data_IF_107078421484
#
_entry.id   IF_107078421484
#
_cell.length_a   1.000
_cell.length_b   1.000
_cell.length_c   1.000
_cell.angle_alpha   90.00
_cell.angle_beta   90.00
_cell.angle_gamma   90.00
#
_symmetry.space_group_name_H-M   'P 1'
#
loop_
_entity.id
_entity.type
_entity.pdbx_description
1 polymer ?
#
# COMPACT_ATOMS: atom_id res chain seq x y z
N UNK A 1 8.79 6.83 -14.02
CA UNK A 1 9.98 6.67 -14.00
C UNK A 1 11.70 6.50 -14.50
N UNK A 2 11.46 5.13 -15.36
CA UNK A 2 12.53 5.05 -15.82
C UNK A 2 12.53 5.18 -17.23
N UNK A 3 10.95 5.64 -17.84
CA UNK A 3 10.85 5.72 -19.11
C UNK A 3 10.38 4.11 -19.48
N UNK A 4 10.78 3.21 -19.40
CA UNK A 4 10.13 2.22 -19.96
C UNK A 4 9.11 2.28 -20.60
N UNK A 5 8.60 2.59 -19.76
CA UNK A 5 6.56 2.14 -20.24
C UNK A 5 6.54 3.13 -21.35
N UNK A 6 7.14 4.30 -21.84
CA UNK A 6 6.69 5.21 -22.68
C UNK A 6 7.77 4.90 -23.79
N UNK A 7 8.70 4.35 -23.82
CA UNK A 7 9.22 3.61 -24.73
C UNK A 7 9.18 2.59 -25.37
N UNK A 8 8.32 1.27 -24.36
CA UNK A 8 7.19 -0.08 -25.16
C UNK A 8 6.04 0.43 -25.58
N UNK A 9 5.53 1.94 -25.56
CA UNK A 9 4.04 1.96 -26.02
C UNK A 9 4.29 2.94 -26.55
N UNK A 10 5.55 4.09 -27.29
CA UNK A 10 6.12 4.80 -28.02
C UNK A 10 5.07 6.11 -28.00
N UNK A 11 5.40 6.02 -26.29
CA UNK A 11 4.94 7.57 -25.56
C UNK A 11 6.14 8.41 -25.49
N UNK A 12 5.41 10.10 -25.31
CA UNK A 12 6.67 10.56 -24.81
C UNK A 12 7.66 10.36 -23.48
N UNK A 13 8.90 10.25 -23.95
CA UNK A 13 10.09 9.83 -22.76
C UNK A 13 10.05 10.89 -21.54
N UNK A 14 10.62 12.05 -22.24
CA UNK A 14 10.65 12.81 -20.64
C UNK A 14 9.59 13.20 -20.13
N UNK A 15 7.95 13.54 -20.87
CA UNK A 15 6.76 13.68 -20.07
C UNK A 15 6.42 12.76 -19.40
N UNK A 16 6.70 11.11 -19.62
CA UNK A 16 6.37 10.63 -18.70
C UNK A 16 7.28 10.35 -17.63
N UNK A 17 8.12 10.86 -17.66
CA UNK A 17 9.29 10.80 -16.13
C UNK A 17 8.81 11.96 -15.48
N UNK A 18 8.79 13.10 -15.87
CA UNK A 18 7.98 14.11 -15.26
C UNK A 18 6.79 14.33 -14.86
N UNK A 19 5.37 13.63 -15.21
CA UNK A 19 4.95 12.79 -14.40
C UNK A 19 4.50 11.73 -13.33
N UNK A 20 5.69 10.88 -13.65
CA UNK A 20 5.99 9.80 -12.40
C UNK A 20 6.78 10.44 -11.50
N UNK A 21 7.55 11.56 -11.79
CA UNK A 21 8.41 12.46 -10.50
C UNK A 21 7.25 13.07 -9.67
N UNK A 22 6.19 13.74 -10.42
CA UNK A 22 5.05 14.09 -9.84
C UNK A 22 4.10 13.69 -8.98
N UNK A 23 4.03 12.64 -9.48
CA UNK A 23 3.37 11.34 -8.36
C UNK A 23 3.81 11.00 -7.89
N UNK A 24 5.05 10.77 -7.43
CA UNK A 24 6.78 10.43 -6.52
C UNK A 24 6.57 11.64 -5.41
N UNK A 25 6.70 12.66 -5.73
CA UNK A 25 6.38 13.95 -4.89
C UNK A 25 5.04 13.91 -4.01
N UNK A 26 3.46 13.64 -4.69
CA UNK A 26 2.36 13.70 -3.94
C UNK A 26 2.56 12.54 -2.91
N UNK A 27 3.28 11.20 -3.31
CA UNK A 27 3.24 10.18 -2.75
C UNK A 27 4.07 10.42 -1.37
N UNK A 28 5.12 10.94 -0.95
CA UNK A 28 5.86 11.26 -0.10
C UNK A 28 5.53 11.99 0.70
N UNK A 29 4.89 13.39 -0.16
CA UNK A 29 3.78 14.55 0.72
C UNK A 29 3.10 13.84 1.58
N UNK A 30 2.25 13.04 1.00
CA UNK A 30 0.73 12.93 1.46
C UNK A 30 1.83 11.59 3.08
N UNK A 31 2.51 10.78 2.46
CA UNK A 31 3.03 9.72 3.99
C UNK A 31 3.82 10.83 4.88
N UNK A 32 4.92 11.86 4.85
CA UNK A 32 5.17 12.65 5.45
C UNK A 32 3.99 13.65 6.27
N UNK A 33 2.98 14.04 5.52
CA UNK A 33 2.20 14.46 6.27
C UNK A 33 1.22 14.48 6.90
N UNK A 34 1.03 13.47 6.82
CA UNK A 34 -0.38 12.58 7.08
C UNK A 34 -0.27 11.33 7.79
N UNK A 35 0.89 10.26 7.17
CA UNK A 35 1.29 9.27 7.47
C UNK A 35 2.85 8.57 8.42
N UNK A 36 3.13 10.24 9.51
CA UNK A 36 4.31 9.81 9.91
C UNK A 36 5.64 9.33 9.72
N UNK A 37 5.56 9.11 8.24
CA UNK A 37 6.53 8.86 7.34
C UNK A 37 8.01 8.99 7.48
N UNK A 38 8.50 10.02 8.28
CA UNK A 38 9.71 10.40 8.79
C UNK A 38 10.16 10.13 10.30
N UNK A 39 8.81 9.39 10.88
CA UNK A 39 9.28 8.76 11.93
C UNK A 39 9.09 7.37 12.21
N UNK A 40 8.27 6.90 10.64
CA UNK A 40 8.15 5.08 10.80
C UNK A 40 8.71 4.69 9.39
N UNK A 41 9.78 5.33 9.15
CA UNK A 41 10.86 5.00 7.75
C UNK A 41 11.97 4.08 8.09
N UNK A 42 12.53 3.83 9.41
CA UNK A 42 13.57 3.32 10.19
C UNK A 42 12.94 1.96 10.67
N UNK A 43 11.37 2.40 11.06
CA UNK A 43 10.62 1.11 12.03
C UNK A 43 9.62 0.65 11.06
N UNK A 44 9.56 0.76 9.63
CA UNK A 44 8.49 0.00 8.76
C UNK A 44 8.03 -1.34 9.25
N UNK A 45 6.94 -1.69 8.80
CA UNK A 45 5.69 -2.62 9.46
C UNK A 45 5.54 -3.40 8.64
N UNK A 46 5.19 -4.52 8.13
CA UNK A 46 4.67 -5.41 6.88
C UNK A 46 3.29 -5.14 7.10
N UNK A 47 2.45 -5.29 8.30
CA UNK A 47 1.20 -5.26 8.10
C UNK A 47 0.68 -4.28 8.88
N UNK A 48 -0.70 -3.36 8.82
CA UNK A 48 -1.12 -2.68 9.78
C UNK A 48 -1.17 -2.42 10.86
N UNK A 49 -1.46 -3.64 11.25
CA UNK A 49 -1.79 -4.63 13.15
C UNK A 49 -0.61 -5.16 13.27
N UNK A 50 0.45 -4.89 12.89
CA UNK A 50 1.93 -5.66 13.39
C UNK A 50 2.05 -5.68 14.60
N UNK A 51 1.76 -4.09 15.33
CA UNK A 51 2.52 -3.61 16.59
C UNK A 51 1.52 -3.49 17.32
N UNK A 52 0.04 -3.61 17.05
CA UNK A 52 -1.44 -3.33 17.76
C UNK A 52 -1.45 -3.82 19.03
N UNK A 53 -0.62 -5.54 19.43
CA UNK A 53 -0.51 -5.48 20.97
C UNK A 53 -0.30 -4.97 21.88
N UNK A 54 0.62 -4.27 21.33
CA UNK A 54 0.84 -2.90 22.17
C UNK A 54 0.20 -1.39 22.38
N UNK A 55 -0.51 -1.46 21.63
CA UNK A 55 -1.56 -0.33 22.14
C UNK A 55 -2.85 -0.99 23.30
N UNK A 56 -2.70 0.28 24.10
CA UNK A 56 -3.79 -0.04 24.70
C UNK A 56 -5.27 0.72 24.49
N UNK A 57 -5.27 1.25 23.45
CA UNK A 57 -7.10 1.12 22.64
C UNK A 57 -6.63 2.93 23.10
N UNK A 58 -6.41 3.77 23.57
CA UNK A 58 -6.52 4.90 24.22
C UNK A 58 -6.94 5.77 23.11
N UNK A 59 -7.93 6.97 23.38
CA UNK A 59 -8.41 7.84 22.30
C UNK A 59 -7.40 8.31 21.86
N UNK A 60 -6.94 8.56 20.45
CA UNK A 60 -5.54 9.15 19.94
C UNK A 60 -6.04 11.03 19.43
N UNK A 61 -7.54 11.28 19.36
CA UNK A 61 -7.69 12.61 18.96
C UNK A 61 -7.54 13.51 19.61
N UNK A 62 -6.78 13.68 20.91
CA UNK A 62 -6.54 14.71 21.66
C UNK A 62 -4.74 14.43 21.90
N UNK A 63 -4.08 13.16 21.30
CA UNK A 63 -2.53 12.78 20.98
C UNK A 63 -1.99 13.68 20.70
N UNK A 64 -0.64 14.34 21.05
CA UNK A 64 0.25 14.83 20.16
C UNK A 64 1.10 14.23 20.21
N UNK A 65 1.31 13.68 18.79
CA UNK A 65 2.63 13.15 18.34
C UNK A 65 3.45 13.56 18.22
N UNK A 66 3.69 14.83 18.19
CA UNK A 66 4.86 15.94 17.55
C UNK A 66 5.78 16.28 18.76
N UNK A 67 4.94 16.25 20.19
CA UNK A 67 5.42 16.02 20.91
C UNK A 67 5.87 14.81 22.21
N UNK A 68 5.40 14.05 21.93
CA UNK A 68 5.24 12.75 22.48
C UNK A 68 7.05 12.00 22.71
N UNK A 69 8.02 12.23 22.41
CA UNK A 69 9.49 12.25 22.48
C UNK A 69 9.54 10.66 22.07
N UNK A 70 8.51 10.14 20.80
CA UNK A 70 8.71 9.19 20.20
C UNK A 70 10.25 9.05 19.94
N UNK A 71 11.25 9.92 19.06
CA UNK A 71 12.75 9.38 18.73
C UNK A 71 13.43 9.37 19.85
N UNK A 72 13.58 10.81 20.94
CA UNK A 72 14.09 10.17 22.21
C UNK A 72 13.53 8.64 22.68
N UNK A 73 12.33 8.21 22.78
CA UNK A 73 12.38 6.40 23.12
C UNK A 73 13.06 5.44 22.57
N UNK A 74 13.29 5.74 21.03
CA UNK A 74 14.13 4.85 19.98
C UNK A 74 15.98 5.10 20.28
N UNK A 75 16.46 6.34 20.54
CA UNK A 75 17.02 5.76 20.84
C UNK A 75 17.81 5.55 22.20
N UNK A 76 16.98 5.36 23.33
CA UNK A 76 17.08 4.87 24.73
C UNK A 76 16.98 3.14 24.53
N UNK A 77 15.96 3.06 23.23
CA UNK A 77 15.34 1.32 23.43
C UNK A 77 16.49 0.79 22.58
N UNK A 78 17.49 1.15 21.96
CA UNK A 78 18.97 0.80 21.34
C UNK A 78 20.00 1.13 22.60
N UNK A 79 19.67 1.57 23.67
CA UNK A 79 21.11 1.88 24.69
C UNK A 79 20.47 0.49 25.49
N UNK A 80 19.12 0.45 25.90
CA UNK A 80 18.69 -0.20 26.88
C UNK A 80 18.53 -1.83 27.27
N UNK A 81 19.86 -2.33 26.05
CA UNK A 81 20.08 -4.27 26.50
C UNK A 81 20.49 -4.18 27.30
N UNK A 82 20.68 -3.33 28.12
CA UNK A 82 21.97 -4.11 29.72
C UNK A 82 21.39 -3.98 30.71
N UNK A 83 20.15 -2.34 31.31
CA UNK A 83 19.48 -2.76 32.28
C UNK A 83 18.01 -2.02 32.32
N UNK A 84 16.63 -2.87 32.50
CA UNK A 84 15.63 -2.19 33.16
C UNK A 84 14.48 -1.62 32.06
N UNK A 85 14.22 -2.38 30.98
CA UNK A 85 12.44 -2.86 30.39
C UNK A 85 11.59 -1.65 30.21
N UNK A 86 11.98 -0.28 30.73
CA UNK A 86 10.98 0.83 30.71
C UNK A 86 10.69 1.44 29.18
N UNK A 87 12.20 1.89 28.46
CA UNK A 87 12.38 2.26 27.23
C UNK A 87 11.68 1.36 25.88
N UNK A 88 11.88 0.58 26.00
CA UNK A 88 11.41 -0.11 24.43
C UNK A 88 9.85 -0.76 25.08
N UNK A 89 8.88 -0.81 25.85
CA UNK A 89 7.53 -1.18 26.00
C UNK A 89 7.30 0.49 25.67
N UNK A 90 7.62 1.57 25.97
CA UNK A 90 6.99 3.22 25.99
C UNK A 90 6.90 3.40 24.27
N UNK A 91 8.31 2.85 23.40
CA UNK A 91 8.72 3.11 22.51
C UNK A 91 7.63 1.91 21.36
N UNK A 92 7.12 0.97 22.21
CA UNK A 92 6.36 0.44 21.03
C UNK A 92 5.16 0.67 21.09
N UNK A 93 4.62 0.88 22.66
CA UNK A 93 3.16 1.89 22.12
C UNK A 93 2.95 3.30 21.77
N UNK A 94 3.91 3.78 21.11
CA UNK A 94 3.97 4.79 20.54
C UNK A 94 4.18 4.86 19.24
N UNK A 95 4.73 3.57 18.88
CA UNK A 95 4.53 3.25 17.43
C UNK A 95 3.38 2.51 16.74
N UNK A 96 2.87 1.87 17.53
CA UNK A 96 1.36 1.36 18.24
C UNK A 96 0.48 2.43 17.41
N UNK A 97 0.28 3.37 18.31
CA UNK A 97 0.01 4.60 17.81
C UNK A 97 -0.34 5.11 17.38
N UNK A 98 1.23 5.61 16.14
CA UNK A 98 1.29 5.70 14.87
C UNK A 98 0.42 5.20 13.52
N UNK A 99 0.78 4.07 13.68
CA UNK A 99 0.20 2.80 12.74
C UNK A 99 -1.41 2.33 13.07
N UNK A 100 -1.46 2.95 14.34
CA UNK A 100 -3.47 2.82 14.53
C UNK A 100 -4.42 4.17 13.81
N UNK A 101 -3.23 5.28 14.09
CA UNK A 101 -3.99 6.63 13.58
C UNK A 101 -4.01 6.72 12.01
N UNK A 102 -2.56 6.13 11.19
CA UNK A 102 -2.70 5.71 9.95
C UNK A 102 -3.63 5.11 9.59
N UNK A 103 -4.02 3.76 10.21
CA UNK A 103 -5.36 2.96 9.95
C UNK A 103 -7.22 3.78 9.82
N UNK A 104 -6.82 4.61 11.05
CA UNK A 104 -8.04 5.65 11.08
C UNK A 104 -8.28 6.95 10.05
N UNK A 105 -7.05 7.44 9.47
CA UNK A 105 -7.20 8.61 9.09
C UNK A 105 -7.49 7.51 7.53
N UNK A 106 -6.66 6.64 7.17
CA UNK A 106 -6.37 5.65 5.65
C UNK A 106 -8.33 5.70 5.41
N UNK A 107 -9.17 4.63 6.91
CA UNK A 107 -10.08 4.21 6.40
C UNK A 107 -11.50 5.55 6.28
N UNK A 108 -10.98 6.73 7.23
CA UNK A 108 -11.81 7.84 7.02
C UNK A 108 -11.64 8.63 5.77
N UNK A 109 -10.54 8.84 5.26
CA UNK A 109 -9.91 9.25 3.60
C UNK A 109 -10.10 8.77 2.40
N UNK A 110 -9.76 6.98 2.23
CA UNK A 110 -9.60 5.77 1.49
C UNK A 110 -10.85 6.33 0.25
N UNK A 111 -11.71 6.96 0.15
CA UNK A 111 -12.79 7.41 -0.70
C UNK A 111 -12.98 8.65 -1.41
N UNK A 112 -11.99 9.62 -0.61
CA UNK A 112 -11.99 11.11 -0.78
C UNK A 112 -10.62 11.71 -0.34
N UNK A 113 -9.77 11.33 -0.95
CA UNK A 113 -8.49 11.30 -0.87
C UNK A 113 -8.10 12.61 -0.70
N UNK A 114 -8.89 13.39 -1.70
CA UNK A 114 -8.82 14.90 -2.03
C UNK A 114 -8.87 15.48 -0.60
N UNK A 115 -9.73 15.32 0.25
CA UNK A 115 -9.80 15.83 1.69
C UNK A 115 -8.49 15.80 2.80
N UNK A 116 -7.81 15.24 2.17
CA UNK A 116 -6.41 14.94 3.01
C UNK A 116 -5.24 15.85 2.23
N UNK A 117 -5.52 16.22 1.46
CA UNK A 117 -4.24 17.07 0.42
C UNK A 117 -4.69 17.99 0.24
N UNK A 118 -3.91 19.41 1.09
CA UNK A 118 -4.14 20.94 0.86
C UNK A 118 -4.54 21.47 -0.60
N UNK A 119 -5.08 22.66 -0.76
CA UNK A 119 -6.10 23.07 -2.12
C UNK A 119 -5.14 23.30 -3.24
N UNK A 120 -3.87 23.42 -3.09
CA UNK A 120 -2.46 23.43 -4.31
C UNK A 120 -2.51 22.23 -4.72
N UNK A 121 -2.23 21.08 -3.66
CA UNK A 121 -1.61 20.02 -3.80
C UNK A 121 -2.84 18.84 -4.13
N UNK A 122 -3.95 19.17 -4.10
CA UNK A 122 -5.45 18.54 -4.57
C UNK A 122 -4.99 18.93 -5.85
N UNK A 123 -5.36 19.93 -6.34
CA UNK A 123 -5.79 20.41 -7.86
C UNK A 123 -4.33 19.80 -8.97
N UNK A 124 -3.21 19.77 -8.39
CA UNK A 124 -2.09 19.10 -8.81
C UNK A 124 -1.89 17.96 -9.19
N UNK A 125 -2.49 17.13 -7.87
CA UNK A 125 -2.95 15.42 -7.87
C UNK A 125 -4.11 15.29 -9.13
N UNK A 126 -4.87 15.78 -8.86
CA UNK A 126 -6.25 16.17 -10.17
C UNK A 126 -5.54 15.67 -11.74
N UNK A 127 -4.75 16.89 -11.55
CA UNK A 127 -4.39 17.15 -13.02
C UNK A 127 -3.57 15.75 -13.25
N UNK A 128 -2.66 15.69 -12.25
CA UNK A 128 -1.18 14.27 -12.90
C UNK A 128 -1.57 12.98 -12.69
N UNK A 129 -3.27 13.02 -12.18
CA UNK A 129 -3.45 11.71 -12.25
C UNK A 129 -4.48 11.72 -13.93
N UNK A 130 -5.21 12.64 -14.59
CA UNK A 130 -5.75 12.73 -15.58
C UNK A 130 -4.67 12.44 -16.76
N UNK A 131 -3.50 13.31 -16.89
CA UNK A 131 -2.52 13.46 -17.36
C UNK A 131 -1.81 11.63 -17.62
N UNK A 132 -1.65 10.88 -16.38
CA UNK A 132 -1.04 9.75 -16.18
C UNK A 132 -2.40 8.76 -17.14
N UNK A 133 -3.73 9.06 -16.74
CA UNK A 133 -4.71 8.55 -17.09
C UNK A 133 -4.64 8.38 -18.74
N UNK A 134 -4.24 9.50 -19.35
CA UNK A 134 -4.43 9.35 -20.64
C UNK A 134 -2.88 8.95 -21.10
N UNK A 135 -1.91 9.23 -20.73
CA UNK A 135 -0.75 8.81 -21.02
C UNK A 135 -0.48 6.98 -21.57
N UNK A 136 -1.33 6.82 -19.72
CA UNK A 136 -1.11 5.04 -19.85
C UNK A 136 -2.70 4.09 -20.56
N UNK A 137 -3.38 4.81 -21.80
CA UNK A 137 -4.39 4.79 -22.44
C UNK A 137 -5.43 3.62 -21.41
N UNK A 138 -5.74 4.68 -20.09
CA UNK A 138 -6.40 4.34 -19.13
C UNK A 138 -6.40 3.00 -18.55
N UNK A 139 -5.29 2.21 -18.08
CA UNK A 139 -4.44 1.34 -17.80
C UNK A 139 -5.56 0.93 -16.61
N UNK A 140 -5.28 2.00 -15.12
CA UNK A 140 -5.90 1.66 -14.41
C UNK A 140 -7.34 1.88 -13.92
N UNK A 141 -7.90 2.77 -15.02
CA UNK A 141 -9.22 2.74 -15.33
C UNK A 141 -10.32 1.23 -15.53
N UNK A 142 -8.89 0.46 -16.35
CA UNK A 142 -9.41 -1.29 -16.52
C UNK A 142 -9.14 -2.02 -15.38
N UNK A 143 -8.08 -2.09 -14.70
CA UNK A 143 -7.56 -2.39 -13.55
C UNK A 143 -8.55 -2.52 -12.91
N UNK A 144 -8.96 -1.23 -12.28
CA UNK A 144 -10.37 -0.20 -11.44
C UNK A 144 -11.56 -1.19 -11.35
N UNK A 145 -11.67 -1.55 -12.69
CA UNK A 145 -13.04 -2.32 -12.90
C UNK A 145 -12.63 -3.70 -12.51
N UNK A 146 -11.59 -4.43 -12.89
CA UNK A 146 -11.13 -5.74 -12.65
C UNK A 146 -11.63 -5.94 -10.78
N UNK A 147 -10.53 -4.93 -10.19
CA UNK A 147 -11.02 -4.55 -8.73
C UNK A 147 -12.34 -4.83 -8.06
N UNK A 148 -13.15 -4.15 -8.83
CA UNK A 148 -14.56 -3.78 -8.31
C UNK A 148 -15.29 -5.30 -8.59
N UNK A 149 -15.07 -5.31 -10.11
CA UNK A 149 -15.60 -7.09 -9.90
C UNK A 149 -15.73 -7.90 -8.86
N UNK A 150 -14.17 -8.00 -8.64
CA UNK A 150 -13.71 -8.99 -7.44
C UNK A 150 -14.50 -8.50 -5.95
N UNK A 151 -14.82 -7.17 -5.47
CA UNK A 151 -15.24 -7.00 -4.85
C UNK A 151 -17.00 -6.22 -4.60
N UNK A 152 -17.10 -6.84 -6.03
CA UNK A 152 -18.77 -6.73 -5.70
C UNK A 152 -19.32 -7.85 -5.20
N UNK A 153 -18.30 -9.45 -5.42
CA UNK A 153 -18.83 -10.62 -5.17
C UNK A 153 -18.56 -11.21 -3.74
N UNK A 154 -19.51 -11.72 -3.17
CA UNK A 154 -19.73 -12.03 -0.97
C UNK A 154 -18.43 -13.14 -1.26
N UNK A 155 -17.57 -13.82 -2.54
CA UNK A 155 -16.54 -14.80 -1.64
C UNK A 155 -15.66 -14.50 -2.48
N UNK A 156 -14.92 -13.36 -2.81
CA UNK A 156 -13.79 -13.10 -3.28
C UNK A 156 -13.21 -11.73 -2.67
N UNK A 157 -12.17 -11.58 -2.38
CA UNK A 157 -11.33 -10.50 -1.89
C UNK A 157 -10.25 -10.25 -2.75
N UNK A 158 -10.20 -8.68 -2.47
CA UNK A 158 -8.78 -8.12 -3.15
C UNK A 158 -7.72 -8.02 -2.01
N UNK A 159 -6.50 -8.66 -2.27
CA UNK A 159 -5.68 -8.68 -1.34
C UNK A 159 -3.74 -7.84 -2.23
N UNK A 160 -3.35 -6.57 -1.58
CA UNK A 160 -2.16 -6.14 -2.02
C UNK A 160 -1.09 -6.29 -1.40
N UNK A 161 0.13 -7.00 -2.07
CA UNK A 161 0.96 -7.35 -1.59
C UNK A 161 2.54 -6.38 -2.66
N UNK A 162 2.64 -5.66 -1.63
CA UNK A 162 4.20 -4.56 -2.70
C UNK A 162 5.44 -4.93 -2.23
N UNK A 163 6.50 -4.42 -2.91
CA UNK A 163 7.64 -4.05 -2.42
C UNK A 163 7.96 -2.85 -1.76
N UNK A 164 6.88 -2.25 -1.88
CA UNK A 164 7.15 -0.68 -1.14
C UNK A 164 6.52 -0.89 -0.18
N UNK A 165 7.62 0.10 0.87
CA UNK A 165 7.42 0.19 2.34
C UNK A 165 6.08 -0.18 2.60
N UNK A 166 5.42 0.07 3.82
CA UNK A 166 3.96 0.00 3.92
C UNK A 166 2.87 1.39 4.41
N UNK A 167 3.86 2.62 4.83
CA UNK A 167 3.73 3.63 4.91
C UNK A 167 3.19 4.28 3.22
N UNK A 168 4.75 4.27 2.72
CA UNK A 168 4.13 5.08 1.15
C UNK A 168 3.31 4.28 0.26
N UNK A 169 2.96 2.54 0.50
CA UNK A 169 2.25 1.80 -0.03
C UNK A 169 0.70 2.27 0.16
N UNK A 170 0.42 2.82 1.47
CA UNK A 170 -0.79 3.32 1.61
C UNK A 170 -1.23 4.84 1.25
N UNK A 171 -0.03 5.20 1.26
CA UNK A 171 -0.30 6.95 -0.11
C UNK A 171 -0.33 6.53 -1.30
N UNK A 172 0.12 5.69 -1.94
CA UNK A 172 0.34 5.35 -3.35
C UNK A 172 -1.34 4.71 -3.73
N UNK A 173 -1.72 3.78 -2.55
CA UNK A 173 -3.07 3.47 -2.96
C UNK A 173 -4.05 4.16 -2.75
N UNK A 174 -4.23 4.88 -1.66
CA UNK A 174 -5.38 6.33 -1.97
C UNK A 174 -4.83 7.38 -2.98
N UNK A 175 -3.83 7.80 -3.25
CA UNK A 175 -3.34 8.65 -4.64
C UNK A 175 -3.77 8.12 -5.56
N UNK A 176 -4.19 7.12 -5.72
CA UNK A 176 -4.27 6.01 -7.08
C UNK A 176 -5.88 6.13 -7.04
N UNK A 177 -6.37 5.96 -5.81
CA UNK A 177 -8.14 5.56 -5.83
C UNK A 177 -8.67 4.52 -5.44
N UNK A 178 -7.29 3.55 -5.04
CA UNK A 178 -7.67 2.29 -5.00
C UNK A 178 -8.23 1.91 -3.57
N UNK A 179 -7.88 2.90 -2.94
CA UNK A 179 -8.78 2.64 -1.21
C UNK A 179 -10.22 2.11 -1.31
N UNK A 180 -10.95 2.60 -2.12
CA UNK A 180 -12.48 1.31 -2.13
C UNK A 180 -12.38 0.31 -2.26
N UNK A 181 -11.52 -0.33 -2.73
CA UNK A 181 -11.43 -1.69 -3.31
C UNK A 181 -10.47 -2.58 -2.38
N UNK A 182 -9.56 -1.73 -1.96
CA UNK A 182 -8.92 -2.59 -1.15
C UNK A 182 -8.58 -2.09 1.06
N UNK A 183 -9.25 -3.01 1.55
CA UNK A 183 -8.97 -2.71 2.83
C UNK A 183 -7.61 -2.26 3.40
N UNK A 184 -7.57 -1.57 4.56
CA UNK A 184 -6.15 -1.56 4.85
C UNK A 184 -5.63 -2.56 5.42
N UNK A 185 -6.40 -3.49 6.11
CA UNK A 185 -5.33 -4.77 5.95
C UNK A 185 -5.60 -5.47 5.06
N UNK A 186 -6.09 -5.71 4.20
CA UNK A 186 -5.74 -6.74 3.03
C UNK A 186 -4.59 -5.75 2.74
N UNK A 187 -3.19 -5.13 2.79
CA UNK A 187 -1.80 -4.48 2.24
C UNK A 187 -1.13 -5.19 2.87
N UNK A 188 -0.26 -5.71 2.53
CA UNK A 188 1.07 -6.38 2.99
C UNK A 188 2.37 -5.54 2.06
N UNK A 189 2.88 -5.16 2.75
CA UNK A 189 4.69 -4.27 2.29
C UNK A 189 5.75 -5.83 2.35
N UNK A 190 5.99 -6.46 1.25
CA UNK A 190 6.77 -7.21 1.13
C UNK A 190 8.67 -6.77 1.18
N UNK A 191 8.64 -5.47 1.56
CA UNK A 191 9.68 -5.22 1.56
C UNK A 191 10.90 -5.78 2.59
N UNK A 192 10.34 -5.97 3.67
CA UNK A 192 11.48 -6.83 4.53
C UNK A 192 11.50 -8.05 4.55
N UNK A 193 10.45 -8.52 3.96
CA UNK A 193 10.43 -10.50 4.36
C UNK A 193 10.22 -11.14 3.15
N UNK A 194 9.90 -10.38 1.96
CA UNK A 194 9.72 -11.31 0.53
C UNK A 194 8.03 -11.32 0.59
N UNK A 195 7.78 -11.49 -1.13
CA UNK A 195 6.37 -11.56 -1.28
C UNK A 195 6.18 -13.26 -0.87
N UNK A 196 6.78 -14.38 -0.79
CA UNK A 196 6.73 -15.60 -0.37
C UNK A 196 6.31 -15.90 1.06
N UNK A 197 6.51 -14.80 1.90
CA UNK A 197 6.38 -15.23 3.51
C UNK A 197 5.03 -14.27 3.71
N UNK A 198 4.88 -12.79 3.03
CA UNK A 198 3.46 -12.29 2.81
C UNK A 198 2.12 -13.59 2.34
N UNK A 199 2.69 -14.09 1.28
CA UNK A 199 2.07 -14.95 0.66
C UNK A 199 1.18 -16.38 2.10
N UNK A 200 2.32 -16.74 2.85
CA UNK A 200 2.08 -17.35 3.65
C UNK A 200 0.88 -17.02 4.63
N UNK A 201 1.31 -15.52 5.16
CA UNK A 201 0.75 -15.31 6.34
C UNK A 201 -0.69 -14.63 5.62
N UNK A 202 -0.72 -14.76 4.65
CA UNK A 202 -2.16 -14.01 4.36
C UNK A 202 -2.88 -15.73 3.93
N UNK A 203 -2.27 -17.09 3.32
CA UNK A 203 -2.91 -18.76 3.93
C UNK A 203 -3.22 -18.25 5.28
N UNK A 204 -2.33 -18.14 6.18
CA UNK A 204 -2.46 -18.07 7.85
C UNK A 204 -3.64 -17.61 8.21
N UNK A 205 -4.12 -15.92 7.51
CA UNK A 205 -4.96 -15.39 7.95
C UNK A 205 -6.52 -16.10 7.40
N UNK A 206 -6.46 -16.29 6.02
CA UNK A 206 -7.86 -16.77 5.43
C UNK A 206 -8.55 -18.10 5.16
N UNK A 207 -6.97 -19.05 5.35
CA UNK A 207 -7.08 -20.12 5.10
C UNK A 207 -7.01 -21.19 4.20
N UNK A 208 -6.11 -22.56 4.65
CA UNK A 208 -5.72 -23.49 3.38
C UNK A 208 -7.27 -23.86 2.55
N UNK A 209 -8.43 -23.50 2.86
CA UNK A 209 -9.08 -23.71 1.95
C UNK A 209 -9.87 -22.86 0.77
N UNK A 210 -9.46 -21.76 1.01
CA UNK A 210 -9.41 -20.60 -0.58
C UNK A 210 -9.16 -21.07 -1.40
N UNK A 211 -9.12 -20.94 -2.65
CA UNK A 211 -8.41 -20.70 -4.13
C UNK A 211 -7.56 -19.22 -4.05
N UNK A 212 -6.17 -19.79 -4.13
CA UNK A 212 -5.41 -18.18 -4.29
C UNK A 212 -4.79 -17.81 -5.61
N UNK A 213 -5.39 -16.65 -6.22
CA UNK A 213 -4.83 -16.38 -7.61
C UNK A 213 -4.12 -14.98 -7.05
N UNK A 214 -2.74 -14.89 -7.46
CA UNK A 214 -1.77 -14.74 -8.10
C UNK A 214 -1.78 -13.31 -8.98
N UNK A 215 -1.46 -12.05 -9.12
CA UNK A 215 -1.67 -11.65 -10.38
C UNK A 215 -0.67 -10.34 -10.34
N UNK A 216 -0.02 -10.47 -11.18
CA UNK A 216 1.35 -9.62 -10.98
C UNK A 216 2.24 -9.19 -12.83
N UNK A 217 3.47 -8.82 -12.16
CA UNK A 217 4.26 -8.73 -13.56
C UNK A 217 5.57 -8.92 -13.50
N UNK A 218 5.85 -8.96 -12.34
CA UNK A 218 7.16 -9.36 -11.81
C UNK A 218 7.69 -11.15 -11.77
N UNK A 219 8.90 -11.23 -11.10
CA UNK A 219 9.64 -12.50 -11.36
C UNK A 219 8.80 -12.81 -9.85
N UNK A 220 9.16 -12.06 -9.00
CA UNK A 220 9.40 -12.66 -7.45
C UNK A 220 8.00 -12.90 -6.94
N UNK A 221 6.96 -12.34 -7.33
CA UNK A 221 5.37 -13.09 -7.35
C UNK A 221 5.29 -14.59 -7.87
N UNK A 222 5.33 -14.31 -8.84
CA UNK A 222 5.65 -15.36 -9.71
C UNK A 222 6.17 -16.64 -9.44
N UNK A 223 7.65 -16.66 -9.04
CA UNK A 223 7.93 -17.49 -8.08
C UNK A 223 7.66 -18.11 -6.83
N UNK A 224 7.09 -17.02 -5.74
CA UNK A 224 6.33 -17.35 -4.50
C UNK A 224 4.98 -18.01 -4.87
N UNK A 225 4.28 -17.82 -6.05
CA UNK A 225 2.86 -18.42 -6.42
C UNK A 225 3.32 -19.53 -6.35
N UNK A 226 4.11 -19.87 -7.42
CA UNK A 226 4.79 -21.15 -7.92
C UNK A 226 5.19 -22.04 -6.29
N UNK A 227 5.73 -21.72 -5.92
CA UNK A 227 6.14 -22.48 -4.73
C UNK A 227 5.21 -22.69 -3.90
N UNK A 228 3.84 -22.32 -3.56
CA UNK A 228 2.54 -22.48 -3.07
C UNK A 228 1.67 -23.19 -3.52
N UNK A 229 2.07 -23.35 -5.02
CA UNK A 229 1.14 -24.15 -5.75
C UNK A 229 0.35 -23.13 -5.94
N UNK A 230 0.23 -21.70 -6.29
CA UNK A 230 -1.02 -21.37 -6.68
C UNK A 230 -1.07 -20.72 -8.06
N UNK A 231 -2.11 -20.34 -8.22
CA UNK A 231 -2.74 -19.75 -9.82
C UNK A 231 -1.89 -18.86 -10.22
N UNK A 232 -1.11 -18.38 -11.26
CA UNK A 232 -0.56 -17.57 -11.38
C UNK A 232 -1.00 -16.46 -12.73
N UNK A 233 -1.36 -15.55 -13.38
CA UNK A 233 -2.23 -14.45 -14.10
C UNK A 233 -1.05 -13.69 -13.98
N UNK A 234 -0.25 -13.70 -15.41
CA UNK A 234 0.98 -12.46 -15.58
C UNK A 234 0.04 -11.39 -16.15
N UNK A 235 0.44 -10.02 -15.84
CA UNK A 235 -0.20 -8.73 -16.45
C UNK A 235 1.46 -8.26 -17.06
N UNK A 236 1.52 -8.46 -18.39
CA UNK A 236 2.66 -8.54 -19.39
C UNK A 236 2.58 -6.78 -19.86
N UNK A 237 1.49 -7.05 -20.27
CA UNK A 237 0.62 -5.75 -21.09
C UNK A 237 -0.64 -5.95 -20.72
N UNK A 238 -1.46 -3.94 -21.42
CA UNK A 238 -3.34 -3.79 -21.40
C UNK A 238 -3.79 -5.00 -21.89
N UNK A 239 -3.62 -6.15 -22.96
CA UNK A 239 -4.24 -7.50 -23.46
C UNK A 239 -4.53 -8.15 -22.60
N UNK A 240 -3.25 -8.37 -21.21
CA UNK A 240 -3.36 -8.99 -20.00
C UNK A 240 -4.45 -8.90 -19.40
N UNK A 241 -4.53 -7.51 -18.71
CA UNK A 241 -5.64 -6.80 -18.36
C UNK A 241 -6.97 -7.04 -18.73
N UNK A 242 -6.92 -6.68 -19.98
CA UNK A 242 -8.29 -6.98 -20.92
C UNK A 242 -8.54 -8.09 -20.47
N UNK A 243 -7.84 -9.34 -20.90
CA UNK A 243 -8.17 -10.52 -20.59
C UNK A 243 -8.17 -11.62 -19.06
N UNK A 244 -8.01 -10.57 -18.12
CA UNK A 244 -8.71 -10.73 -16.97
C UNK A 244 -9.86 -10.01 -16.56
N UNK A 245 -9.88 -8.96 -17.26
CA UNK A 245 -11.08 -8.34 -17.06
C UNK A 245 -12.36 -9.64 -17.73
N UNK A 246 -11.98 -9.93 -19.10
CA UNK A 246 -13.27 -10.98 -19.31
C UNK A 246 -13.14 -11.81 -18.83
N UNK A 247 -12.18 -12.55 -18.25
CA UNK A 247 -11.94 -14.04 -16.75
C UNK A 247 -12.81 -13.54 -15.81
N UNK A 248 -12.93 -12.08 -15.35
CA UNK A 248 -13.80 -11.81 -14.40
C UNK A 248 -15.42 -11.89 -14.92
N UNK A 249 -15.43 -10.80 -15.66
CA UNK A 249 -16.92 -10.94 -16.08
C UNK A 249 -17.96 -12.02 -16.43
N UNK A 250 -17.30 -13.16 -17.14
CA UNK A 250 -17.81 -14.36 -17.88
C UNK A 250 -17.39 -15.36 -16.32
N UNK A 251 -17.32 -15.12 -15.16
CA UNK A 251 -17.24 -15.69 -13.58
C UNK A 251 -16.30 -17.25 -13.96
N UNK A 252 -15.61 -16.95 -14.89
CA UNK A 252 -13.96 -18.28 -14.65
C UNK A 252 -13.05 -18.11 -13.72
N UNK A 253 -13.26 -17.09 -12.70
CA UNK A 253 -11.91 -16.76 -11.80
C UNK A 253 -13.26 -16.36 -10.83
#
# INVERSE_FOLDING_TARGET
>A
MTGSYASRFGKDVPGSIQLGVGMEELIFNLSDTHFFFNDLEECDQVHIDDVSSDDNGQDLSNYNFRTDGFHAAATNASLCLATGVRGGVDWMRKLAFRYRAIKEIYNRYRNSVGGLLAPAKREQWIQLRMEIESLTDNWLTLVTKCLELINSRPNAVNVLVTTTQLVPALAKVALYGLGGVFAIENIYSATKIGKESCFERIVSRFGRKCTYVVVGDGRDEESAAKQLNFPFWRIASHQDSAALYNALDLGYM
#
